data_IF_582098628373
#
_entry.id   IF_582098628373
#
_cell.length_a   1.000
_cell.length_b   1.000
_cell.length_c   1.000
_cell.angle_alpha   90.00
_cell.angle_beta   90.00
_cell.angle_gamma   90.00
#
_symmetry.space_group_name_H-M   'P 1'
#
loop_
_entity.id
_entity.type
_entity.pdbx_description
1 polymer ?
#
# COMPACT_ATOMS: atom_id res chain seq x y z
N UNK A 1 -21.61 14.30 -11.62
CA UNK A 1 -22.26 13.75 -10.27
C UNK A 1 -21.25 12.55 -10.48
N UNK A 2 -20.51 12.82 -9.06
CA UNK A 2 -19.40 11.40 -8.43
C UNK A 2 -20.29 10.29 -7.65
N UNK A 3 -20.71 8.92 -8.86
CA UNK A 3 -21.67 7.99 -8.42
C UNK A 3 -21.91 7.71 -6.40
N UNK A 4 -22.59 7.59 -5.95
CA UNK A 4 -22.59 7.44 -4.37
C UNK A 4 -21.75 5.97 -4.37
N UNK A 5 -20.69 6.02 -3.70
CA UNK A 5 -20.31 4.78 -3.17
C UNK A 5 -21.31 3.32 -3.17
N UNK A 6 -21.10 2.71 -3.67
CA UNK A 6 -22.06 1.38 -3.21
C UNK A 6 -21.54 0.48 -1.93
N UNK A 7 -22.76 0.58 -0.77
CA UNK A 7 -22.24 -0.37 0.20
C UNK A 7 -21.37 -1.77 0.12
N UNK A 8 -19.95 -2.08 0.44
CA UNK A 8 -19.38 -3.00 0.42
C UNK A 8 -18.90 -3.22 1.28
N UNK A 9 -18.82 -4.82 1.61
CA UNK A 9 -17.94 -5.33 2.46
C UNK A 9 -16.80 -5.74 1.91
N UNK A 10 -15.08 -5.73 2.41
CA UNK A 10 -13.90 -6.35 1.96
C UNK A 10 -13.45 -6.70 2.98
N UNK A 11 -12.91 -8.42 2.87
CA UNK A 11 -12.16 -9.31 3.58
C UNK A 11 -10.47 -8.96 2.99
N UNK A 12 -9.83 -8.61 3.41
CA UNK A 12 -8.33 -7.89 2.83
C UNK A 12 -7.51 -8.34 3.73
N UNK A 13 -6.33 -9.35 2.54
CA UNK A 13 -5.58 -10.62 3.19
C UNK A 13 -4.05 -9.39 2.77
N UNK A 14 -3.43 -9.22 4.31
CA UNK A 14 -2.37 -8.98 3.85
C UNK A 14 -1.24 -9.68 3.73
N UNK A 15 -0.89 -9.26 2.34
CA UNK A 15 0.94 -10.02 2.15
C UNK A 15 2.16 -9.60 1.94
N UNK A 16 3.20 -9.85 2.02
CA UNK A 16 4.45 -9.62 1.88
C UNK A 16 5.19 -10.09 1.02
N UNK A 17 5.76 -9.24 0.06
CA UNK A 17 7.21 -9.90 -1.06
C UNK A 17 8.12 -8.58 -0.89
N UNK A 18 9.06 -8.81 -2.00
CA UNK A 18 10.08 -8.54 -1.77
C UNK A 18 10.49 -7.97 -3.71
N UNK A 19 11.08 -7.19 -3.83
CA UNK A 19 11.43 -6.94 -5.01
C UNK A 19 12.79 -8.11 -5.32
N UNK A 20 12.45 -8.73 -6.87
CA UNK A 20 13.71 -9.31 -7.41
C UNK A 20 15.34 -9.11 -6.96
N UNK A 21 15.93 -9.16 -6.52
CA UNK A 21 17.35 -8.64 -5.97
C UNK A 21 18.59 -9.39 -7.42
N UNK A 22 17.64 -10.48 -8.37
CA UNK A 22 19.30 -10.65 -8.89
C UNK A 22 18.67 -10.66 -10.25
N UNK A 23 18.00 -9.51 -10.50
CA UNK A 23 18.00 -8.65 -11.92
C UNK A 23 18.81 -7.01 -12.08
N UNK A 24 19.49 -7.21 -13.01
CA UNK A 24 21.04 -6.21 -13.14
C UNK A 24 20.68 -4.72 -13.04
N UNK A 25 19.21 -4.67 -13.10
CA UNK A 25 18.78 -3.46 -13.39
C UNK A 25 17.93 -3.09 -12.09
N UNK A 26 18.16 -2.02 -10.87
CA UNK A 26 17.24 -1.35 -10.18
C UNK A 26 15.88 -1.34 -10.80
N UNK A 27 14.86 -2.14 -10.25
CA UNK A 27 13.28 -1.67 -10.46
C UNK A 27 12.47 -1.12 -9.45
N UNK A 28 12.41 0.10 -9.97
CA UNK A 28 11.24 1.59 -9.25
C UNK A 28 10.28 1.17 -9.78
N UNK A 29 8.98 1.63 -9.06
CA UNK A 29 7.23 1.50 -9.46
C UNK A 29 7.38 2.49 -10.46
N UNK A 30 6.66 2.69 -11.44
CA UNK A 30 5.86 2.69 -12.52
C UNK A 30 4.64 3.25 -12.16
N UNK A 31 3.94 4.42 -12.56
CA UNK A 31 2.49 4.57 -12.23
C UNK A 31 1.50 4.46 -13.85
N UNK A 32 1.38 3.33 -14.14
CA UNK A 32 0.78 2.72 -15.02
C UNK A 32 -1.08 3.04 -14.89
N UNK A 33 -1.46 3.32 -14.38
CA UNK A 33 -2.81 3.77 -14.21
C UNK A 33 -2.76 5.02 -13.34
N UNK A 34 -2.60 6.02 -14.09
CA UNK A 34 -2.60 7.41 -13.23
C UNK A 34 -4.12 8.01 -12.93
N UNK A 35 -5.20 7.02 -13.84
CA UNK A 35 -6.66 7.51 -13.04
C UNK A 35 -7.29 6.79 -12.01
N UNK A 36 -6.69 6.06 -11.90
CA UNK A 36 -6.43 5.89 -10.16
C UNK A 36 -5.34 5.88 -9.00
N UNK A 37 -4.41 6.25 -9.27
CA UNK A 37 -3.36 6.60 -8.07
C UNK A 37 -2.53 7.46 -8.92
N UNK A 38 -2.24 8.39 -7.79
CA UNK A 38 -1.15 9.64 -8.79
C UNK A 38 0.55 9.16 -8.41
N UNK A 39 0.78 7.94 -7.73
CA UNK A 39 2.01 7.14 -7.82
C UNK A 39 2.37 6.47 -6.38
N UNK A 40 3.70 6.04 -7.06
CA UNK A 40 3.89 5.08 -6.02
C UNK A 40 5.29 5.83 -5.50
N UNK A 41 5.81 5.59 -4.00
CA UNK A 41 6.83 5.91 -4.00
C UNK A 41 7.11 5.19 -2.36
N UNK A 42 8.58 4.87 -1.71
CA UNK A 42 8.69 4.04 -0.83
C UNK A 42 9.09 4.57 0.78
N UNK A 43 8.20 4.24 1.88
CA UNK A 43 8.30 4.98 3.05
C UNK A 43 8.67 3.94 4.03
N UNK A 44 9.70 4.21 5.05
CA UNK A 44 9.82 3.72 6.32
C UNK A 44 8.73 3.30 6.79
N UNK A 45 8.65 1.98 7.81
CA UNK A 45 7.41 1.66 8.36
C UNK A 45 7.19 2.70 9.46
N UNK A 46 8.33 3.31 9.88
CA UNK A 46 8.08 4.39 11.39
C UNK A 46 7.91 5.84 10.95
N UNK A 47 7.77 6.31 9.67
CA UNK A 47 7.85 6.82 8.96
C UNK A 47 6.61 7.35 8.05
N UNK A 48 5.66 6.53 7.86
CA UNK A 48 4.27 6.92 7.16
C UNK A 48 3.71 7.82 6.71
N UNK A 49 3.59 7.77 5.47
CA UNK A 49 2.58 9.26 4.80
C UNK A 49 1.24 9.29 5.62
N UNK A 50 0.89 10.55 5.80
CA UNK A 50 -0.20 10.93 5.92
C UNK A 50 -1.37 11.69 5.42
N UNK A 51 -2.42 11.44 5.25
CA UNK A 51 -3.30 10.17 5.80
C UNK A 51 -3.16 9.25 5.39
N UNK A 52 -3.43 7.83 5.97
CA UNK A 52 -3.46 6.65 5.69
C UNK A 52 -5.06 6.27 5.49
N UNK A 53 -4.68 5.30 4.09
CA UNK A 53 -6.46 4.54 3.89
C UNK A 53 -7.11 3.81 5.29
N UNK A 54 -8.39 4.11 5.25
CA UNK A 54 -8.97 3.53 6.69
C UNK A 54 -8.30 2.00 7.41
N UNK A 55 -8.39 1.27 6.30
CA UNK A 55 -8.40 -0.45 6.78
C UNK A 55 -6.41 -0.73 7.25
N UNK A 56 -5.80 0.35 6.23
CA UNK A 56 -4.57 0.44 6.91
C UNK A 56 -3.95 1.15 7.88
N UNK A 57 -4.77 2.44 8.24
CA UNK A 57 -4.89 3.01 9.52
C UNK A 57 -5.36 1.57 10.77
N UNK A 58 -6.43 1.25 10.85
CA UNK A 58 -6.41 -0.01 11.46
C UNK A 58 -5.89 -1.22 11.82
N UNK A 59 -5.34 -1.34 10.83
CA UNK A 59 -4.00 -2.57 10.73
C UNK A 59 -2.95 -2.23 11.84
N UNK A 60 -2.38 -0.68 11.06
CA UNK A 60 -1.04 -0.03 11.82
C UNK A 60 -1.10 0.21 13.46
N UNK A 61 -2.53 0.60 13.48
CA UNK A 61 -2.93 1.27 15.17
C UNK A 61 -3.23 -0.33 15.72
N UNK A 62 -3.82 -1.57 15.53
CA UNK A 62 -3.55 -2.71 15.59
C UNK A 62 -2.50 -3.50 16.13
N UNK A 63 -1.06 -2.88 15.72
CA UNK A 63 0.40 -3.31 16.28
C UNK A 63 0.89 -4.16 15.52
N UNK A 64 -0.04 -4.56 14.18
CA UNK A 64 0.84 -4.89 12.92
C UNK A 64 2.05 -4.71 12.78
N UNK A 65 2.88 -5.33 12.46
CA UNK A 65 4.34 -4.87 11.44
C UNK A 65 4.73 -6.28 10.38
N UNK A 66 5.17 -5.54 9.07
CA UNK A 66 4.77 -6.62 7.87
C UNK A 66 6.74 -6.99 8.49
N UNK A 67 7.86 -6.72 8.84
CA UNK A 67 9.02 -6.61 8.70
C UNK A 67 8.74 -8.11 9.75
N UNK A 68 9.90 -8.87 9.87
CA UNK A 68 10.07 -10.38 10.42
C UNK A 68 10.69 -9.71 11.66
N UNK A 69 10.63 -10.10 12.70
CA UNK A 69 11.14 -10.05 14.13
C UNK A 69 12.88 -10.81 13.91
#
# INVERSE_FOLDING_TARGET
>A
MLEQPKKCHYVTIFMRAMVDVDVVKEQVPQNLEPTKCDGWDWYEWDHLSHPLFGPLEKMVKGAFDPFPI
#
